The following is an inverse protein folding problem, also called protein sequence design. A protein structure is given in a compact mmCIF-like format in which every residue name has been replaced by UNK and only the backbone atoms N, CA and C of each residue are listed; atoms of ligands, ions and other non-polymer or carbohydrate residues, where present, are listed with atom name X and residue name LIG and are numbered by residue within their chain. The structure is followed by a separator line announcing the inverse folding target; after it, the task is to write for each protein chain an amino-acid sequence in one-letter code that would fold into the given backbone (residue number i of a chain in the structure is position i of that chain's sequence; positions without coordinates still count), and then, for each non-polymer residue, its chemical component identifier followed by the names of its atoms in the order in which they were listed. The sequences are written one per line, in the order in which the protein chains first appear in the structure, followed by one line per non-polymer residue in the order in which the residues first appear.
data_IF_929470275965
#
_entry.id   IF_929470275965
#
_cell.length_a   1.000
_cell.length_b   1.000
_cell.length_c   1.000
_cell.angle_alpha   90.00
_cell.angle_beta   90.00
_cell.angle_gamma   90.00
#
_symmetry.space_group_name_H-M   'P 1'
#
loop_
_entity.id
_entity.type
_entity.pdbx_description
1 polymer ?
#
# COMPACT_ATOMS: atom_id res chain seq x y z
N UNK A 1 15.27 13.46 -7.46
CA UNK A 1 14.70 12.32 -8.12
C UNK A 1 15.54 11.32 -8.70
N UNK A 2 14.98 10.55 -8.01
CA UNK A 2 15.60 9.42 -8.75
C UNK A 2 15.64 9.18 -9.85
N UNK A 3 16.69 8.42 -11.20
CA UNK A 3 16.87 8.43 -12.16
C UNK A 3 15.81 7.35 -13.27
N UNK A 4 14.92 7.15 -12.06
CA UNK A 4 14.25 5.83 -12.39
C UNK A 4 12.92 6.40 -12.19
N UNK A 5 12.34 8.04 -11.71
CA UNK A 5 11.22 8.51 -11.52
C UNK A 5 10.92 9.47 -12.95
N UNK A 6 12.04 9.39 -13.72
CA UNK A 6 11.35 10.04 -14.62
C UNK A 6 10.52 9.75 -16.11
N UNK A 7 9.95 8.81 -15.90
CA UNK A 7 8.99 8.12 -16.88
C UNK A 7 7.81 8.27 -16.47
N UNK A 8 6.59 8.99 -17.24
CA UNK A 8 5.30 8.96 -16.88
C UNK A 8 4.76 7.66 -16.92
N UNK A 9 4.34 7.73 -15.71
CA UNK A 9 2.79 6.70 -15.42
C UNK A 9 1.99 6.88 -15.86
N UNK A 10 1.19 5.67 -16.39
CA UNK A 10 0.25 5.19 -16.68
C UNK A 10 -0.95 5.72 -16.48
N UNK A 11 -1.60 6.24 -16.76
CA UNK A 11 -3.06 6.68 -16.64
C UNK A 11 -3.52 6.45 -15.38
N UNK A 12 -4.04 7.32 -14.50
CA UNK A 12 -4.63 6.77 -13.06
C UNK A 12 -3.79 6.41 -11.84
N UNK A 13 -2.18 6.61 -12.63
CA UNK A 13 -1.18 6.35 -11.46
C UNK A 13 -0.37 7.85 -11.21
N UNK A 14 -0.29 8.82 -10.28
CA UNK A 14 0.38 10.20 -9.70
C UNK A 14 1.01 9.87 -8.77
N UNK A 15 2.27 9.61 -8.39
CA UNK A 15 3.63 9.85 -7.74
C UNK A 15 4.00 11.37 -6.51
N UNK A 16 3.63 11.60 -5.96
CA UNK A 16 4.11 12.31 -5.11
C UNK A 16 5.31 12.24 -4.37
N UNK A 17 6.84 12.67 -4.25
CA UNK A 17 7.75 11.64 -4.10
C UNK A 17 8.16 12.57 -2.41
N UNK A 18 7.29 14.05 -1.82
CA UNK A 18 7.63 14.58 -1.11
C UNK A 18 5.97 14.72 -0.15
N UNK A 19 5.12 13.74 -0.32
CA UNK A 19 4.20 13.54 0.79
C UNK A 19 4.22 14.07 2.05
N UNK A 20 5.57 13.51 2.69
CA UNK A 20 6.16 13.59 3.89
C UNK A 20 7.62 13.88 4.10
N UNK A 21 7.97 14.53 4.93
CA UNK A 21 9.38 14.82 4.64
C UNK A 21 10.01 13.99 5.79
N UNK A 22 11.46 14.13 5.43
CA UNK A 22 11.91 12.66 5.92
C UNK A 22 12.27 12.46 7.36
N UNK A 23 12.70 13.28 7.86
CA UNK A 23 12.83 13.37 9.46
C UNK A 23 11.08 12.76 9.90
N UNK A 24 9.99 12.94 9.03
CA UNK A 24 8.84 12.82 9.77
C UNK A 24 8.65 11.45 9.46
N UNK A 25 8.93 11.23 8.28
CA UNK A 25 8.75 9.82 7.27
C UNK A 25 9.58 8.45 8.45
N UNK A 26 10.83 9.13 8.87
CA UNK A 26 11.65 8.02 10.25
C UNK A 26 10.87 7.95 11.39
N UNK A 27 10.34 9.34 11.56
CA UNK A 27 9.92 9.22 13.16
C UNK A 27 8.68 8.21 13.00
N UNK A 28 8.21 8.44 12.05
CA UNK A 28 6.77 7.38 11.86
C UNK A 28 6.74 6.23 11.47
N UNK A 29 7.86 5.55 10.85
CA UNK A 29 8.47 3.93 10.10
C UNK A 29 8.58 3.40 11.86
N UNK A 30 9.46 4.71 12.92
CA UNK A 30 9.33 3.73 14.11
C UNK A 30 9.01 3.74 15.20
N UNK A 31 7.37 4.59 14.69
CA UNK A 31 6.34 4.22 16.04
C UNK A 31 5.70 3.85 15.30
N UNK A 32 5.41 3.57 13.78
CA UNK A 32 4.08 2.08 13.41
C UNK A 32 4.93 1.00 13.85
N UNK A 33 6.24 0.49 13.64
CA UNK A 33 6.68 -0.48 13.51
C UNK A 33 6.92 -0.76 15.25
N UNK A 34 6.97 -0.18 16.35
CA UNK A 34 6.60 -0.50 17.33
C UNK A 34 5.11 -0.63 18.36
N UNK A 35 4.56 0.17 17.74
CA UNK A 35 3.11 0.32 18.34
C UNK A 35 1.80 -0.68 17.56
N UNK A 36 2.10 -0.81 16.13
CA UNK A 36 0.89 -1.76 15.38
C UNK A 36 1.23 -3.37 15.85
N UNK A 37 -0.01 -3.96 15.87
CA UNK A 37 -0.04 -5.14 16.41
C UNK A 37 -0.02 -6.38 15.32
N UNK A 38 0.84 -6.06 14.45
CA UNK A 38 1.66 -6.83 13.13
C UNK A 38 1.79 -8.16 13.06
N UNK A 39 0.84 -8.54 12.42
CA UNK A 39 0.39 -9.94 11.72
C UNK A 39 1.00 -10.45 10.96
N UNK A 40 0.87 -12.10 10.76
CA UNK A 40 1.48 -12.89 9.16
C UNK A 40 0.58 -13.31 9.42
N UNK A 41 -0.73 -13.09 8.12
CA UNK A 41 -1.62 -14.74 8.44
C UNK A 41 -1.15 -15.15 7.30
N UNK A 42 -2.10 -16.67 7.29
CA UNK A 42 -1.37 -17.95 6.85
C UNK A 42 -2.42 -17.72 5.30
N UNK A 43 -1.93 -18.14 4.11
CA UNK A 43 -2.84 -18.36 2.50
C UNK A 43 -2.79 -19.38 2.16
N UNK A 44 -3.68 -20.24 1.64
CA UNK A 44 -3.57 -21.16 1.12
C UNK A 44 -2.90 -21.20 -0.46
N UNK A 45 -1.97 -21.64 -0.72
CA UNK A 45 -1.42 -22.11 -2.59
C UNK A 45 -0.97 -23.62 -2.82
N UNK A 46 -1.67 -23.93 -3.76
CA UNK A 46 -1.63 -24.87 -4.32
C UNK A 46 -2.17 -25.99 -2.98
N UNK A 47 -2.99 -26.17 -2.40
CA UNK A 47 -3.57 -26.56 -1.40
C UNK A 47 -2.56 -26.95 -0.38
N UNK A 48 -1.62 -25.47 -0.31
CA UNK A 48 -0.54 -26.00 1.12
C UNK A 48 -0.70 -24.64 1.95
N UNK A 49 -0.84 -24.51 2.91
CA UNK A 49 -0.56 -23.30 3.88
C UNK A 49 0.88 -22.52 3.73
N UNK A 50 0.74 -21.22 3.66
CA UNK A 50 1.90 -20.60 3.32
C UNK A 50 1.70 -18.97 4.10
N UNK A 51 2.55 -18.72 4.79
CA UNK A 51 2.49 -17.74 5.62
C UNK A 51 2.83 -16.46 4.32
N UNK A 52 2.12 -15.48 4.71
CA UNK A 52 2.29 -14.34 3.77
C UNK A 52 3.67 -13.37 3.55
N UNK A 53 4.43 -13.35 2.65
CA UNK A 53 5.99 -12.86 2.85
C UNK A 53 5.49 -11.17 3.17
N UNK A 54 5.31 -10.67 3.98
CA UNK A 54 4.51 -9.61 4.89
C UNK A 54 3.91 -9.57 5.81
N UNK A 55 4.55 -8.10 6.94
CA UNK A 55 3.45 -8.20 8.00
C UNK A 55 2.08 -7.20 7.74
N UNK A 56 1.01 -7.65 8.46
CA UNK A 56 0.32 -6.32 8.11
C UNK A 56 -0.53 -6.13 9.36
N UNK A 57 -1.18 -4.86 9.24
CA UNK A 57 -1.88 -4.75 10.32
C UNK A 57 -3.38 -3.64 9.34
N UNK A 58 -4.50 -4.22 9.82
CA UNK A 58 -5.86 -3.60 8.81
C UNK A 58 -6.38 -2.82 10.56
N UNK A 59 -6.96 -1.22 9.71
CA UNK A 59 -7.25 -0.37 10.54
C UNK A 59 -8.54 -0.17 9.85
N UNK A 60 -9.73 0.68 10.36
CA UNK A 60 -11.27 0.47 9.73
C UNK A 60 -12.18 1.25 10.53
N UNK A 61 -12.78 1.86 10.04
CA UNK A 61 -13.68 2.79 10.79
C UNK A 61 -14.56 1.56 11.37
N UNK A 62 -15.68 1.75 12.72
CA UNK A 62 -16.27 0.77 13.29
C UNK A 62 -17.75 0.08 12.50
N UNK A 63 -18.15 0.78 11.40
CA UNK A 63 -18.87 0.92 10.90
C UNK A 63 -18.41 -0.15 9.47
N UNK A 64 -17.25 -0.26 9.47
CA UNK A 64 -16.61 -1.14 8.58
C UNK A 64 -16.00 -2.53 8.21
N UNK A 65 -16.67 -3.62 7.99
CA UNK A 65 -16.70 -4.97 7.66
C UNK A 65 -16.12 -5.46 6.90
N UNK A 66 -14.30 -5.33 6.72
CA UNK A 66 -13.80 -5.22 5.69
C UNK A 66 -12.98 -7.15 5.87
N UNK A 67 -13.73 -7.85 4.91
CA UNK A 67 -13.28 -9.41 4.54
C UNK A 67 -11.77 -9.66 3.58
N UNK A 68 -10.88 -9.22 4.05
CA UNK A 68 -9.53 -9.13 2.96
C UNK A 68 -9.06 -10.77 3.01
N UNK A 69 -9.33 -11.24 1.49
CA UNK A 69 -9.24 -12.68 1.20
C UNK A 69 -9.77 -13.66 1.26
N UNK A 70 -11.64 -13.11 2.36
CA UNK A 70 -11.91 -14.11 3.11
C UNK A 70 -11.92 -14.65 4.38
N UNK A 71 -10.96 -13.77 5.03
CA UNK A 71 -10.35 -13.43 6.58
C UNK A 71 -10.44 -12.45 6.98
N UNK A 72 -11.13 -12.36 8.03
CA UNK A 72 -11.72 -11.19 9.30
C UNK A 72 -10.29 -10.84 9.20
N UNK A 73 -10.02 -9.79 9.00
CA UNK A 73 -8.80 -9.08 9.82
C UNK A 73 -8.75 -8.80 10.92
N UNK A 74 -8.23 -8.40 11.59
CA UNK A 74 -8.54 -7.78 13.37
C UNK A 74 -8.21 -6.29 13.15
N UNK A 75 -9.42 -5.79 13.52
CA UNK A 75 -9.46 -4.01 13.17
C UNK A 75 -8.19 -3.12 14.33
N UNK A 76 -7.79 -3.25 13.90
CA UNK A 76 -6.40 -2.53 15.19
C UNK A 76 -6.90 -1.29 15.96
N UNK A 77 -7.89 -0.66 15.15
CA UNK A 77 -8.48 1.07 14.97
C UNK A 77 -7.27 1.64 14.39
N UNK A 78 -7.94 2.93 14.70
CA UNK A 78 -7.40 4.52 13.90
C UNK A 78 -5.88 4.84 15.60
N UNK A 79 -5.15 4.49 15.23
CA UNK A 79 -3.93 5.36 15.99
C UNK A 79 -3.97 6.96 15.58
N UNK A 80 -3.90 7.99 16.62
CA UNK A 80 -3.64 9.14 16.30
C UNK A 80 -2.75 9.81 15.10
N UNK A 81 -1.73 9.60 15.02
CA UNK A 81 -1.10 9.80 13.68
C UNK A 81 -1.67 9.30 12.41
N UNK A 82 -2.45 8.06 12.54
CA UNK A 82 -2.72 7.43 11.32
C UNK A 82 -4.18 8.33 10.75
N UNK A 83 -4.93 8.74 12.19
CA UNK A 83 -6.04 9.82 11.90
C UNK A 83 -5.65 11.20 11.16
N UNK A 84 -4.68 12.17 11.20
CA UNK A 84 -3.94 12.85 11.04
C UNK A 84 -3.87 12.68 9.50
N UNK A 85 -3.21 11.61 9.34
CA UNK A 85 -2.77 11.82 7.67
C UNK A 85 -3.97 11.21 7.02
N UNK A 86 -4.91 10.51 7.16
CA UNK A 86 -6.15 10.22 7.16
C UNK A 86 -7.31 11.58 6.95
N UNK A 87 -7.22 12.54 7.61
CA UNK A 87 -7.54 14.13 7.74
C UNK A 87 -7.43 14.51 6.59
N UNK A 88 -5.89 14.66 6.73
CA UNK A 88 -5.10 15.44 4.96
C UNK A 88 -5.83 14.89 3.84
N UNK A 89 -5.72 13.69 3.61
CA UNK A 89 -6.09 12.95 2.49
C UNK A 89 -7.21 13.54 2.09
N UNK A 90 -8.01 13.20 2.65
CA UNK A 90 -10.04 13.41 2.74
C UNK A 90 -9.90 15.04 2.11
N UNK A 91 -9.20 15.96 3.02
CA UNK A 91 -9.14 16.96 2.57
C UNK A 91 -8.32 17.45 1.23
N UNK A 92 -7.64 16.93 1.47
CA UNK A 92 -6.86 17.41 -0.05
C UNK A 92 -7.28 16.40 -1.33
N UNK A 93 -8.28 15.53 -1.63
CA UNK A 93 -8.67 14.91 -2.39
C UNK A 93 -10.73 15.24 -2.39
N UNK A 94 -10.98 15.43 -1.55
CA UNK A 94 -12.27 15.45 -1.31
C UNK A 94 -13.19 13.93 -1.01
N UNK A 95 -11.95 13.09 -0.39
CA UNK A 95 -13.12 11.61 -0.58
C UNK A 95 -13.24 11.51 0.79
N UNK A 96 -13.74 10.30 1.52
CA UNK A 96 -13.89 9.55 2.17
C UNK A 96 -12.16 8.64 2.29
N UNK A 97 -11.84 8.32 3.53
CA UNK A 97 -10.72 6.92 3.45
C UNK A 97 -10.93 6.46 4.62
N UNK A 98 -12.18 5.29 4.63
CA UNK A 98 -12.89 4.40 5.93
C UNK A 98 -11.72 3.14 6.67
N UNK A 99 -11.13 3.31 5.61
CA UNK A 99 -10.39 1.69 5.39
C UNK A 99 -8.77 1.98 5.51
N UNK A 100 -7.53 1.26 6.36
CA UNK A 100 -5.94 1.82 5.77
C UNK A 100 -5.78 -0.21 6.01
N UNK A 101 -4.76 -0.58 5.06
CA UNK A 101 -4.62 -2.11 4.88
C UNK A 101 -2.80 -1.29 4.98
N UNK A 102 -2.09 -2.03 5.57
CA UNK A 102 -0.80 -1.49 6.63
C UNK A 102 0.07 -2.73 5.97
N UNK A 103 0.97 -2.79 5.01
CA UNK A 103 1.82 -3.35 4.97
C UNK A 103 3.60 -3.12 5.58
N UNK A 104 4.22 -4.14 6.21
CA UNK A 104 5.62 -3.88 6.50
C UNK A 104 6.45 -5.15 5.82
N UNK A 105 7.13 -4.68 5.57
CA UNK A 105 8.10 -5.61 3.93
C UNK A 105 9.64 -5.18 5.25
N UNK A 106 9.70 -6.39 5.77
CA UNK A 106 10.99 -6.47 7.25
C UNK A 106 12.45 -6.50 6.11
N UNK A 107 12.48 -6.99 4.76
CA UNK A 107 13.82 -6.55 4.25
C UNK A 107 13.08 -6.99 2.34
N UNK A 108 14.37 -6.91 1.92
CA UNK A 108 14.21 -7.43 0.27
C UNK A 108 13.53 -9.00 -0.23
N UNK A 109 13.21 -9.39 1.05
CA UNK A 109 12.83 -11.20 0.44
C UNK A 109 11.20 -10.77 0.88
N UNK A 110 10.80 -9.71 1.65
CA UNK A 110 9.07 -9.55 1.96
C UNK A 110 8.83 -9.13 0.37
N UNK A 111 7.56 -9.10 0.05
CA UNK A 111 7.10 -9.12 -1.60
C UNK A 111 5.70 -9.00 -1.86
N UNK A 112 4.95 -8.43 -2.24
CA UNK A 112 3.76 -8.86 -2.87
C UNK A 112 3.94 -9.12 -4.63
N UNK A 113 3.10 -9.88 -4.67
CA UNK A 113 2.87 -10.54 -6.19
C UNK A 113 1.88 -9.60 -7.09
N UNK A 114 1.92 -9.96 -8.20
CA UNK A 114 1.13 -9.35 -9.27
C UNK A 114 -0.36 -9.24 -8.71
N UNK A 115 -0.95 -8.39 -8.11
CA UNK A 115 -2.37 -7.99 -8.16
C UNK A 115 -2.87 -6.55 -8.67
N UNK A 116 -4.51 -6.40 -8.61
CA UNK A 116 -5.44 -5.39 -8.75
C UNK A 116 -6.18 -5.17 -7.11
N UNK A 117 -6.20 -4.11 -6.92
CA UNK A 117 -7.32 -3.63 -5.72
C UNK A 117 -8.62 -3.48 -6.67
N UNK A 118 -8.87 -4.63 -6.74
CA UNK A 118 -10.16 -5.25 -7.33
C UNK A 118 -11.26 -5.94 -6.22
N UNK A 119 -11.03 -5.56 -5.13
CA UNK A 119 -12.14 -6.13 -4.12
C UNK A 119 -13.64 -5.49 -4.20
N UNK A 120 -15.03 -5.95 -4.58
CA UNK A 120 -16.03 -6.12 -4.75
C UNK A 120 -16.28 -4.44 -4.03
N UNK A 121 -15.88 -4.48 -2.27
CA UNK A 121 -16.11 -3.28 -1.70
C UNK A 121 -15.41 -2.08 -1.48
N UNK A 122 -14.34 -2.45 -2.82
CA UNK A 122 -13.96 -0.48 -3.34
C UNK A 122 -14.43 -0.07 -4.41
N UNK A 123 -15.53 -0.84 -4.91
CA UNK A 123 -16.25 0.01 -6.60
C UNK A 123 -15.64 -0.17 -7.36
N UNK A 124 -16.20 0.61 -8.63
CA UNK A 124 -15.72 0.12 -9.99
C UNK A 124 -14.38 1.26 -10.17
N UNK A 125 -14.04 2.06 -9.84
CA UNK A 125 -12.58 2.94 -10.12
C UNK A 125 -12.62 3.53 -8.61
N UNK A 126 -11.94 2.79 -7.80
CA UNK A 126 -11.07 3.64 -6.36
C UNK A 126 -10.59 4.61 -6.81
N UNK A 127 -10.48 5.28 -5.69
CA UNK A 127 -9.37 5.98 -5.30
C UNK A 127 -8.60 5.62 -4.02
N UNK A 128 -7.22 5.02 -4.33
CA UNK A 128 -6.35 4.31 -3.09
C UNK A 128 -4.71 5.40 -3.39
N UNK A 129 -4.94 5.59 -2.25
CA UNK A 129 -3.77 6.62 -1.29
C UNK A 129 -2.69 5.57 -0.95
N UNK A 130 -1.84 5.41 -1.48
CA UNK A 130 -0.49 4.37 -1.03
C UNK A 130 0.96 5.63 -0.27
N UNK A 131 1.17 5.29 0.54
CA UNK A 131 2.11 5.77 1.62
C UNK A 131 2.95 5.24 1.91
N UNK A 132 4.41 5.62 1.19
CA UNK A 132 5.72 4.08 1.64
C UNK A 132 6.60 5.43 2.78
N UNK A 133 7.38 4.19 3.77
CA UNK A 133 7.98 4.64 4.82
C UNK A 133 9.11 3.74 5.23
N UNK A 134 10.30 4.14 5.14
CA UNK A 134 11.42 3.18 5.45
C UNK A 134 12.31 2.89 4.04
N UNK A 135 12.57 1.99 3.91
CA UNK A 135 13.53 1.27 2.49
C UNK A 135 12.70 1.88 0.94
N UNK A 136 13.43 2.28 0.45
CA UNK A 136 13.06 2.71 -0.92
C UNK A 136 12.70 0.92 -1.61
N UNK A 137 11.58 0.96 -2.75
CA UNK A 137 11.56 -0.55 -3.21
C UNK A 137 10.79 0.02 -4.60
N UNK A 138 11.21 -1.00 -5.56
CA UNK A 138 11.01 -0.85 -6.46
C UNK A 138 9.03 -1.23 -7.04
N UNK A 139 8.13 -0.20 -7.46
CA UNK A 139 7.21 -0.79 -7.77
C UNK A 139 6.92 -0.61 -8.94
N UNK A 140 6.50 -2.05 -9.48
CA UNK A 140 6.29 -2.45 -10.88
C UNK A 140 4.52 -2.01 -11.73
N UNK A 141 4.05 -2.00 -11.92
CA UNK A 141 2.81 -1.41 -13.13
C UNK A 141 2.89 -2.19 -14.05
N UNK A 142 2.13 -3.36 -14.60
CA UNK A 142 1.96 -4.38 -15.64
C UNK A 142 0.29 -3.45 -16.09
N UNK A 143 -0.07 -3.37 -17.41
CA UNK A 143 -1.07 -3.50 -18.25
C UNK A 143 -1.55 -5.06 -18.14
N UNK A 144 -2.40 -5.37 -18.41
CA UNK A 144 -3.40 -6.35 -17.81
C UNK A 144 -3.57 -7.02 -19.35
N UNK A 145 -3.72 -6.54 -20.72
CA UNK A 145 -4.09 -6.62 -22.10
C UNK A 145 -2.36 -6.96 -22.61
N UNK A 146 -1.73 -5.61 -22.93
CA UNK A 146 -0.69 -5.28 -23.37
C UNK A 146 1.06 -6.21 -22.71
N UNK A 147 0.41 -6.32 -21.33
CA UNK A 147 1.76 -6.96 -20.60
C UNK A 147 2.85 -5.62 -20.30
N UNK A 148 3.12 -4.70 -21.35
CA UNK A 148 3.72 -3.54 -21.10
C UNK A 148 3.76 -3.44 -19.57
N UNK A 149 5.05 -2.68 -18.80
CA UNK A 149 5.76 -2.63 -17.69
C UNK A 149 6.06 -1.45 -17.59
N UNK A 150 5.99 -0.85 -16.53
CA UNK A 150 6.26 0.52 -15.68
C UNK A 150 7.10 0.27 -14.49
N UNK A 151 7.88 1.11 -14.46
CA UNK A 151 8.61 1.09 -12.94
C UNK A 151 8.69 2.08 -12.17
N UNK A 152 8.58 1.97 -10.95
CA UNK A 152 8.91 3.66 -10.04
C UNK A 152 8.99 2.91 -8.79
N UNK A 153 10.47 3.79 -8.57
CA UNK A 153 11.18 3.61 -6.50
C UNK A 153 10.28 3.99 -5.86
N UNK A 154 9.74 3.20 -5.22
CA UNK A 154 9.07 4.04 -4.19
C UNK A 154 9.74 4.54 -2.88
N UNK A 155 9.85 6.03 -2.27
CA UNK A 155 10.76 6.32 -1.59
C UNK A 155 9.97 6.76 -0.62
N UNK A 156 11.11 6.57 0.57
CA UNK A 156 10.20 7.26 1.71
C UNK A 156 9.62 9.03 2.15
N UNK A 157 8.69 8.87 2.48
CA UNK A 157 7.94 9.87 2.61
C UNK A 157 6.86 10.42 1.14
N UNK A 158 6.89 9.18 -0.10
CA UNK A 158 6.28 9.28 -0.76
C UNK A 158 4.88 8.86 -1.18
N UNK A 159 4.11 9.82 -1.82
CA UNK A 159 3.05 8.98 -2.08
C UNK A 159 2.32 8.59 -3.27
N UNK A 160 1.75 7.51 -3.66
CA UNK A 160 1.73 6.83 -4.90
C UNK A 160 -0.37 7.09 -5.03
N UNK A 161 -0.70 7.84 -5.75
CA UNK A 161 -2.32 7.61 -6.06
C UNK A 161 -2.31 7.02 -6.89
N UNK A 162 -3.11 5.53 -6.67
CA UNK A 162 -4.04 5.31 -7.40
C UNK A 162 -5.71 5.40 -8.35
N UNK A 163 -6.01 6.09 -8.90
CA UNK A 163 -7.62 6.44 -9.31
C UNK A 163 -7.98 5.69 -10.83
N UNK A 164 -9.66 6.30 -11.37
CA UNK A 164 -9.94 5.78 -12.16
C UNK A 164 -9.77 4.64 -12.51
N UNK A 165 -9.61 4.44 -13.50
CA UNK A 165 -9.62 2.95 -14.07
C UNK A 165 -8.27 2.22 -14.02
N UNK A 166 -6.98 2.86 -13.03
CA UNK A 166 -5.68 2.18 -12.87
C UNK A 166 -6.03 0.50 -12.00
N UNK A 167 -7.27 0.04 -11.22
CA UNK A 167 -7.80 -1.06 -11.14
C UNK A 167 -7.83 -2.31 -12.03
N UNK A 168 -8.53 -1.55 -12.64
CA UNK A 168 -9.39 -2.45 -13.86
C UNK A 168 -8.12 -2.46 -14.78
N UNK A 169 -7.51 -1.39 -15.17
CA UNK A 169 -6.79 -1.76 -16.44
C UNK A 169 -5.35 -2.23 -16.36
N UNK A 170 -4.69 -2.15 -14.73
CA UNK A 170 -3.13 -2.42 -14.60
C UNK A 170 -3.65 -3.90 -13.21
N UNK A 171 -2.36 -4.29 -13.63
CA UNK A 171 -1.91 -5.21 -11.97
C UNK A 171 -0.55 -4.51 -11.96
N UNK A 172 -0.23 -4.64 -10.25
CA UNK A 172 0.96 -4.09 -9.88
C UNK A 172 1.75 -5.22 -8.73
N UNK A 173 3.13 -4.45 -8.60
CA UNK A 173 3.64 -5.96 -7.63
C UNK A 173 4.94 -5.12 -6.78
N UNK A 174 4.81 -5.56 -5.49
CA UNK A 174 6.75 -5.46 -4.88
C UNK A 174 7.46 -5.96 -4.64
N UNK A 175 8.28 -6.60 -6.33
CA UNK A 175 9.28 -7.66 -6.23
C UNK A 175 10.17 -7.90 -5.19
N UNK A 176 10.64 -9.48 -5.25
CA UNK A 176 11.73 -9.48 -4.29
C UNK A 176 12.81 -8.83 -4.72
N UNK A 177 13.43 -8.29 -3.92
CA UNK A 177 15.25 -6.87 -4.03
C UNK A 177 15.58 -7.46 -2.89
N UNK A 178 16.66 -8.59 -3.32
CA UNK A 178 17.30 -9.17 -2.14
C UNK A 178 18.16 -8.76 -1.61
N UNK A 179 19.10 -7.20 -2.43
CA UNK A 179 19.98 -6.90 -1.59
C UNK A 179 19.42 -5.47 -0.86
N UNK A 180 17.85 -5.19 -0.25
CA UNK A 180 17.74 -4.57 0.29
C UNK A 180 17.43 -5.15 1.71
N UNK A 181 17.86 -4.41 2.74
CA UNK A 181 18.41 -4.89 4.21
C UNK A 181 17.20 -4.51 5.10
N UNK A 182 16.96 -3.25 4.90
CA UNK A 182 15.87 -2.10 5.58
C UNK A 182 14.69 -2.59 5.22
N UNK A 183 14.08 -2.29 6.48
CA UNK A 183 12.44 -2.37 6.41
C UNK A 183 11.80 -1.42 5.85
N UNK A 184 10.26 -1.39 5.11
CA UNK A 184 9.69 -0.52 3.88
C UNK A 184 7.91 -0.87 4.78
N UNK A 185 7.53 0.29 5.88
CA UNK A 185 6.10 0.65 5.43
C UNK A 185 5.04 0.95 4.39
N UNK A 186 4.07 0.54 4.17
CA UNK A 186 2.91 0.80 3.29
C UNK A 186 1.83 1.00 4.27
N UNK A 187 1.25 2.39 3.73
CA UNK A 187 0.11 2.50 4.23
C UNK A 187 -0.97 2.59 2.45
N UNK A 188 -2.14 1.65 2.78
CA UNK A 188 -2.77 1.72 1.72
C UNK A 188 -3.80 2.50 2.38
N UNK A 189 -4.45 4.14 2.09
CA UNK A 189 -5.92 4.01 2.13
C UNK A 189 -6.97 3.81 1.38
N UNK A 190 -8.18 3.56 1.54
CA UNK A 190 -9.09 2.74 0.63
C UNK A 190 -10.16 3.56 1.06
N UNK A 191 -11.56 4.13 0.08
CA UNK A 191 -12.75 3.82 0.45
C UNK A 191 -13.41 2.72 0.85
N UNK A 192 -14.14 1.83 1.52
CA UNK A 192 -14.85 0.67 1.56
C UNK A 192 -16.27 1.14 1.60
N UNK A 193 -17.42 0.27 0.86
CA UNK A 193 -18.51 1.04 1.12
C UNK A 193 -19.63 0.17 0.04
#
# INVERSE_FOLDING_TARGET
MSKLNKECLPEGFHYFPKGISFDKSLALYEHLRTQLPWQQPEIRVYGKMHKIPRLQCFVADQSVNYGYSGKQLDNCGWLPVLSAIRTRLQRQYGQSFNALLLNWYRNGQDTMGWHSDDEQELGHEPMIVSVSLGASRLFKIRNKVTRETNSILLETGSFLVMSGRSQNDFEHSLPKQAKVSQGRINLTFRTVG
#
